data_IF_445956848075
#
_entry.id   IF_445956848075
#
_cell.length_a   1.000
_cell.length_b   1.000
_cell.length_c   1.000
_cell.angle_alpha   90.00
_cell.angle_beta   90.00
_cell.angle_gamma   90.00
#
_symmetry.space_group_name_H-M   'P 1'
#
loop_
_entity.id
_entity.type
_entity.pdbx_description
1 polymer ?
#
# COMPACT_ATOMS: atom_id res chain seq x y z
N UNK A 1 -21.10 -1.70 -36.68
CA UNK A 1 -20.01 -2.18 -35.98
C UNK A 1 -19.43 -1.25 -34.77
N UNK A 2 -20.15 0.07 -34.45
CA UNK A 2 -20.06 0.25 -33.14
C UNK A 2 -20.21 -0.58 -31.73
N UNK A 3 -20.73 -1.23 -31.88
CA UNK A 3 -21.56 -2.80 -31.13
C UNK A 3 -20.12 -3.36 -30.42
N UNK A 4 -19.57 -3.86 -31.99
CA UNK A 4 -18.69 -4.66 -31.98
C UNK A 4 -17.36 -3.84 -30.91
N UNK A 5 -16.38 -2.74 -31.50
CA UNK A 5 -15.83 -2.43 -30.67
C UNK A 5 -15.93 -2.25 -29.10
N UNK A 6 -17.59 -2.06 -28.64
CA UNK A 6 -18.04 -1.90 -27.18
C UNK A 6 -17.96 -2.81 -26.77
N UNK A 7 -17.88 -4.36 -27.28
CA UNK A 7 -18.17 -5.52 -26.63
C UNK A 7 -16.65 -5.76 -26.51
N UNK A 8 -15.57 -5.99 -27.45
CA UNK A 8 -14.05 -5.97 -27.10
C UNK A 8 -13.38 -5.16 -26.25
N UNK A 9 -14.06 -3.78 -26.00
CA UNK A 9 -13.50 -3.27 -25.01
C UNK A 9 -13.69 -3.70 -23.50
N UNK A 10 -14.97 -3.78 -23.56
CA UNK A 10 -15.83 -4.60 -22.25
C UNK A 10 -15.24 -6.13 -21.71
N UNK A 11 -14.53 -6.46 -22.77
CA UNK A 11 -14.05 -8.11 -22.35
C UNK A 11 -12.50 -7.61 -21.99
N UNK A 12 -11.90 -6.95 -22.56
CA UNK A 12 -10.19 -6.33 -22.19
C UNK A 12 -10.43 -5.69 -20.46
N UNK A 13 -11.63 -5.22 -20.14
CA UNK A 13 -11.55 -4.73 -19.00
C UNK A 13 -11.60 -5.60 -18.24
N UNK A 14 -12.86 -6.68 -18.50
CA UNK A 14 -13.35 -8.01 -17.50
C UNK A 14 -12.06 -8.76 -16.87
N UNK A 15 -11.55 -9.23 -18.27
CA UNK A 15 -9.99 -10.10 -18.29
C UNK A 15 -8.70 -9.21 -17.81
N UNK A 16 -8.67 -8.26 -17.50
CA UNK A 16 -7.64 -6.87 -16.62
C UNK A 16 -8.16 -7.10 -15.26
N UNK A 17 -9.71 -7.35 -14.79
CA UNK A 17 -9.91 -7.23 -13.62
C UNK A 17 -9.75 -8.95 -13.04
N UNK A 18 -9.75 -10.09 -13.75
CA UNK A 18 -9.47 -11.10 -13.70
C UNK A 18 -8.04 -11.59 -13.54
N UNK A 19 -7.58 -10.95 -14.70
CA UNK A 19 -5.96 -11.00 -13.62
C UNK A 19 -5.10 -10.61 -13.19
N UNK A 20 -5.47 -9.18 -13.14
CA UNK A 20 -4.97 -8.62 -11.77
C UNK A 20 -5.17 -9.52 -10.28
N UNK A 21 -6.83 -9.67 -10.11
CA UNK A 21 -7.02 -10.09 -9.02
C UNK A 21 -6.44 -11.54 -8.74
N UNK A 22 -6.11 -12.52 -9.81
CA UNK A 22 -5.42 -13.60 -9.81
C UNK A 22 -4.40 -13.39 -9.30
N UNK A 23 -3.50 -12.79 -10.24
CA UNK A 23 -1.97 -12.50 -9.74
C UNK A 23 -1.76 -11.84 -8.50
N UNK A 24 -2.35 -10.98 -7.86
CA UNK A 24 -2.67 -10.37 -6.62
C UNK A 24 -2.26 -11.70 -5.44
N UNK A 25 -3.85 -12.28 -5.95
CA UNK A 25 -4.09 -13.71 -4.83
C UNK A 25 -2.65 -14.58 -5.11
N UNK A 26 -2.04 -14.91 -6.45
CA UNK A 26 -0.99 -15.65 -6.20
C UNK A 26 0.24 -14.72 -5.59
N UNK A 27 0.55 -13.89 -5.79
CA UNK A 27 1.60 -13.34 -4.91
C UNK A 27 1.01 -13.17 -3.28
N UNK A 28 0.73 -13.01 -2.55
CA UNK A 28 -0.04 -13.20 -1.61
C UNK A 28 0.11 -14.51 -0.79
N UNK A 29 -0.42 -15.52 -1.91
CA UNK A 29 -0.96 -17.10 -1.65
C UNK A 29 0.35 -17.72 -1.63
N UNK A 30 1.53 -17.17 -2.48
CA UNK A 30 2.06 -18.48 -3.38
C UNK A 30 3.40 -18.48 -1.99
N UNK A 31 3.37 -17.84 -1.09
CA UNK A 31 4.20 -17.98 0.01
C UNK A 31 4.19 -18.73 1.33
N UNK A 32 2.97 -19.51 0.58
CA UNK A 32 1.86 -20.11 2.05
C UNK A 32 2.81 -21.36 2.65
N UNK A 33 3.06 -22.34 1.28
CA UNK A 33 3.75 -23.31 1.60
C UNK A 33 5.04 -23.03 2.53
N UNK A 34 6.04 -22.22 2.20
CA UNK A 34 7.50 -22.15 2.32
C UNK A 34 7.47 -21.94 3.76
N UNK A 35 6.03 -20.31 4.24
CA UNK A 35 5.71 -20.31 5.51
C UNK A 35 5.27 -21.53 6.92
N UNK A 36 4.32 -22.74 6.14
CA UNK A 36 3.77 -23.40 7.06
C UNK A 36 4.88 -24.32 6.99
N UNK A 37 6.20 -24.90 6.30
CA UNK A 37 6.80 -26.17 6.62
C UNK A 37 6.52 -26.98 5.63
N UNK A 38 5.63 -27.45 5.23
CA UNK A 38 5.12 -28.37 4.93
C UNK A 38 5.49 -28.91 3.72
N UNK A 39 5.86 -28.20 2.91
CA UNK A 39 6.19 -28.29 1.28
C UNK A 39 7.09 -26.81 0.75
N UNK A 40 8.60 -26.77 1.32
CA UNK A 40 9.43 -25.92 0.85
C UNK A 40 10.06 -25.77 -0.25
N UNK A 41 9.17 -24.67 -0.94
CA UNK A 41 9.69 -24.52 -2.23
C UNK A 41 11.52 -24.47 -2.63
N UNK A 42 11.85 -24.95 -4.48
CA UNK A 42 13.23 -24.73 -4.24
C UNK A 42 13.53 -23.33 -4.29
N UNK A 43 15.04 -23.43 -4.08
CA UNK A 43 15.77 -22.08 -3.60
C UNK A 43 15.66 -21.32 -4.69
N UNK A 44 15.26 -21.90 -5.99
CA UNK A 44 15.08 -21.17 -7.50
C UNK A 44 13.95 -20.08 -7.77
N UNK A 45 12.69 -21.08 -7.25
CA UNK A 45 11.95 -20.84 -7.29
C UNK A 45 11.58 -19.55 -5.96
N UNK A 46 11.84 -19.48 -4.85
CA UNK A 46 11.96 -18.82 -3.56
C UNK A 46 12.85 -17.21 -4.30
N UNK A 47 13.92 -17.55 -5.25
CA UNK A 47 14.55 -16.01 -5.46
C UNK A 47 13.86 -15.56 -6.55
N UNK A 48 13.09 -16.46 -7.29
CA UNK A 48 12.22 -16.11 -8.38
C UNK A 48 11.11 -15.06 -8.09
N UNK A 49 10.59 -15.89 -6.89
CA UNK A 49 9.39 -15.19 -6.54
C UNK A 49 9.68 -13.65 -5.45
N UNK A 50 10.73 -13.61 -4.68
CA UNK A 50 11.12 -12.22 -3.86
C UNK A 50 11.69 -11.33 -5.29
N UNK A 51 12.32 -11.77 -6.47
CA UNK A 51 12.41 -10.71 -7.31
C UNK A 51 11.31 -10.15 -8.03
N UNK A 52 10.15 -10.87 -8.34
CA UNK A 52 9.44 -10.77 -9.44
C UNK A 52 7.97 -10.35 -8.83
N UNK A 53 7.37 -11.12 -7.49
CA UNK A 53 6.16 -10.50 -6.74
C UNK A 53 6.12 -9.28 -6.26
N UNK A 54 7.54 -8.41 -5.93
CA UNK A 54 7.09 -6.79 -5.86
C UNK A 54 6.66 -5.88 -7.12
N UNK A 55 7.29 -6.57 -8.24
CA UNK A 55 7.26 -6.46 -9.60
C UNK A 55 5.67 -6.31 -10.19
N UNK A 56 5.34 -7.34 -9.93
CA UNK A 56 4.00 -7.95 -10.44
C UNK A 56 2.70 -7.63 -9.44
N UNK A 57 3.23 -7.18 -8.32
CA UNK A 57 1.94 -6.31 -7.43
C UNK A 57 1.70 -5.11 -7.94
N UNK A 58 3.22 -4.32 -8.08
CA UNK A 58 2.64 -3.10 -9.23
C UNK A 58 2.10 -2.92 -10.31
N UNK A 59 2.31 -4.23 -11.23
CA UNK A 59 1.46 -3.72 -12.50
C UNK A 59 0.09 -4.23 -12.07
N UNK A 60 -0.33 -4.98 -10.78
CA UNK A 60 -1.63 -5.44 -10.62
C UNK A 60 -2.28 -4.03 -10.29
N UNK A 61 -1.66 -3.03 -9.29
CA UNK A 61 -1.93 -1.33 -8.98
C UNK A 61 -1.73 -0.76 -10.32
N UNK A 62 -0.85 -0.64 -10.86
CA UNK A 62 -0.84 -0.17 -12.56
C UNK A 62 -2.32 -0.03 -13.14
N UNK A 63 -2.71 -1.50 -13.18
CA UNK A 63 -3.93 -1.93 -14.13
C UNK A 63 -5.02 -1.06 -13.26
N UNK A 64 -5.01 -1.10 -12.05
CA UNK A 64 -6.26 -0.58 -11.25
C UNK A 64 -6.63 1.20 -11.36
N UNK A 65 -5.42 1.62 -11.45
CA UNK A 65 -5.18 2.98 -11.94
C UNK A 65 -5.67 3.23 -12.99
N UNK A 66 -5.36 2.53 -14.15
CA UNK A 66 -5.64 2.67 -15.68
C UNK A 66 -7.41 2.38 -15.49
N UNK A 67 -7.97 1.78 -14.99
CA UNK A 67 -9.21 1.45 -14.98
C UNK A 67 -10.19 2.31 -14.01
N UNK A 68 -10.00 3.05 -13.38
CA UNK A 68 -10.33 4.36 -12.61
C UNK A 68 -9.95 5.23 -13.75
N UNK A 69 -8.86 5.62 -14.20
CA UNK A 69 -8.42 6.58 -14.91
C UNK A 69 -9.55 6.70 -16.62
N UNK A 70 -9.63 5.14 -16.93
CA UNK A 70 -10.42 4.90 -18.28
C UNK A 70 -12.14 5.04 -17.62
N UNK A 71 -12.48 5.43 -16.63
CA UNK A 71 -14.18 5.07 -16.32
C UNK A 71 -14.58 4.11 -15.70
N UNK A 72 -13.79 3.03 -16.14
CA UNK A 72 -14.10 1.17 -15.62
C UNK A 72 -13.86 1.03 -14.27
N UNK A 73 -13.63 2.23 -13.66
CA UNK A 73 -13.21 1.43 -11.96
C UNK A 73 -14.46 1.49 -11.22
N UNK A 74 -15.71 1.44 -11.52
CA UNK A 74 -16.73 1.24 -10.88
C UNK A 74 -16.46 1.70 -9.43
N UNK A 75 -16.91 0.78 -8.41
CA UNK A 75 -17.10 1.35 -7.16
C UNK A 75 -15.52 1.13 -6.03
N UNK A 76 -14.81 0.39 -7.32
CA UNK A 76 -12.72 1.05 -7.20
C UNK A 76 -13.10 2.28 -6.84
N UNK A 77 -13.18 2.99 -8.00
CA UNK A 77 -13.19 4.75 -8.47
C UNK A 77 -13.76 5.44 -7.45
N UNK A 78 -15.13 4.71 -6.81
CA UNK A 78 -15.58 5.46 -5.70
C UNK A 78 -14.73 5.49 -4.63
N UNK A 79 -14.43 4.07 -3.96
CA UNK A 79 -13.61 4.22 -2.96
C UNK A 79 -12.50 4.90 -2.92
N UNK A 80 -11.51 4.85 -3.77
CA UNK A 80 -10.56 5.84 -4.11
C UNK A 80 -10.33 7.65 -4.27
N UNK A 81 -11.68 7.79 -5.14
CA UNK A 81 -12.09 9.07 -4.94
C UNK A 81 -13.04 9.35 -3.48
N UNK A 82 -12.79 8.89 -2.35
CA UNK A 82 -13.54 9.39 -1.44
C UNK A 82 -12.37 10.20 -0.63
N UNK A 83 -13.08 11.50 -0.19
CA UNK A 83 -12.26 12.98 0.57
C UNK A 83 -11.21 12.14 1.93
N UNK A 84 -12.14 11.32 2.83
CA UNK A 84 -10.68 10.39 3.99
C UNK A 84 -10.00 9.77 3.22
N UNK A 85 -10.00 9.43 1.71
CA UNK A 85 -8.55 8.58 1.63
C UNK A 85 -7.52 9.68 0.88
N UNK A 86 -7.01 10.77 0.74
CA UNK A 86 -6.97 11.82 0.89
C UNK A 86 -5.82 12.41 2.09
N UNK A 87 -6.78 12.43 3.08
CA UNK A 87 -6.16 12.62 4.61
C UNK A 87 -5.15 11.23 4.73
N UNK A 88 -5.68 10.07 4.84
CA UNK A 88 -5.39 8.57 5.29
C UNK A 88 -4.24 8.65 4.26
N UNK A 89 -4.09 8.85 2.94
CA UNK A 89 -2.50 9.07 2.18
C UNK A 89 -1.66 9.61 2.63
N UNK A 90 -1.95 10.71 3.37
CA UNK A 90 -0.96 11.95 3.64
C UNK A 90 -0.48 11.65 5.38
N UNK A 91 -1.48 10.56 6.32
CA UNK A 91 -1.33 10.25 7.09
C UNK A 91 -0.43 8.94 7.22
N UNK A 92 -0.87 8.07 6.28
CA UNK A 92 0.52 7.28 5.82
C UNK A 92 1.76 7.35 5.44
N UNK A 93 1.79 7.95 4.19
CA UNK A 93 2.96 8.53 4.13
C UNK A 93 3.61 9.51 5.48
N UNK A 94 3.43 10.14 6.26
CA UNK A 94 4.01 10.40 7.46
C UNK A 94 4.90 9.27 7.80
N UNK A 95 3.74 8.39 8.46
CA UNK A 95 4.15 6.97 9.18
C UNK A 95 5.08 6.60 8.13
N UNK A 96 5.23 5.82 6.73
CA UNK A 96 6.08 5.70 6.37
C UNK A 96 7.52 6.26 5.74
N UNK A 97 8.10 7.29 6.55
CA UNK A 97 9.13 7.97 6.59
C UNK A 97 9.48 7.80 7.97
N UNK A 98 8.65 8.20 9.28
CA UNK A 98 9.03 7.61 10.51
C UNK A 98 9.38 6.23 10.49
N UNK A 99 8.54 5.46 10.06
CA UNK A 99 8.29 4.33 10.67
C UNK A 99 10.34 3.24 10.96
N UNK A 100 10.92 3.50 9.73
CA UNK A 100 12.31 3.41 9.91
C UNK A 100 13.33 4.02 10.95
N UNK A 101 13.15 4.70 11.20
CA UNK A 101 13.27 5.93 12.56
C UNK A 101 13.06 5.26 13.36
N UNK A 102 11.97 4.53 13.61
CA UNK A 102 11.05 4.23 15.15
C UNK A 102 11.88 3.37 15.11
N UNK A 103 12.06 2.16 14.28
CA UNK A 103 12.51 0.75 14.22
C UNK A 103 13.89 0.90 14.36
N UNK A 104 14.92 1.39 13.66
CA UNK A 104 16.21 1.72 14.17
C UNK A 104 15.93 2.39 16.13
N UNK A 105 15.60 2.96 16.71
CA UNK A 105 15.91 3.20 17.69
C UNK A 105 15.25 2.33 18.61
N UNK A 106 14.18 1.84 17.72
CA UNK A 106 13.47 0.49 19.06
C UNK A 106 14.68 -0.58 19.33
N UNK A 107 15.22 -1.15 17.77
CA UNK A 107 16.21 -2.29 17.74
C UNK A 107 17.76 -1.92 18.72
N UNK A 108 17.86 -0.70 18.31
CA UNK A 108 19.13 0.54 18.78
C UNK A 108 19.40 0.55 20.35
N UNK A 109 18.44 0.17 21.23
CA UNK A 109 18.32 0.17 22.27
C UNK A 109 18.33 -0.92 23.02
N UNK A 110 18.21 -2.39 22.32
CA UNK A 110 17.92 -3.71 22.95
C UNK A 110 18.99 -4.15 23.18
N UNK A 111 19.44 -4.22 24.51
CA UNK A 111 20.63 -4.35 25.25
C UNK A 111 20.98 -6.17 25.24
N UNK A 112 19.88 -6.92 25.13
CA UNK A 112 19.26 -8.55 25.35
C UNK A 112 18.73 -8.68 24.43
N UNK A 113 18.88 -10.45 24.13
CA UNK A 113 18.45 -10.92 22.98
C UNK A 113 17.30 -11.23 22.82
N UNK A 114 16.60 -10.61 21.91
CA UNK A 114 15.17 -10.83 21.64
C UNK A 114 14.88 -12.16 21.35
N UNK A 115 13.75 -12.94 22.44
CA UNK A 115 13.49 -13.86 22.50
C UNK A 115 12.27 -14.09 21.67
N UNK A 116 12.09 -14.54 20.41
CA UNK A 116 11.47 -15.05 19.75
C UNK A 116 10.24 -15.82 20.10
N UNK A 117 9.12 -15.20 20.55
CA UNK A 117 7.70 -15.81 21.01
C UNK A 117 7.11 -15.38 20.32
N UNK A 118 5.16 -16.04 19.59
CA UNK A 118 4.85 -15.28 18.73
C UNK A 118 3.98 -14.23 19.72
N UNK A 119 3.96 -14.11 20.47
CA UNK A 119 3.42 -13.29 21.18
C UNK A 119 3.91 -11.83 21.51
N UNK A 120 5.24 -11.78 21.68
CA UNK A 120 6.07 -10.89 22.04
C UNK A 120 6.25 -10.20 20.32
N UNK A 121 6.52 -10.84 19.55
CA UNK A 121 5.98 -10.25 18.07
C UNK A 121 4.76 -9.50 17.62
N UNK A 122 4.42 -9.95 18.02
CA UNK A 122 2.73 -9.46 18.05
C UNK A 122 2.83 -8.31 18.56
N UNK A 123 2.80 -8.24 20.13
CA UNK A 123 3.05 -6.60 21.32
C UNK A 123 3.67 -5.87 20.29
N UNK A 124 5.20 -6.24 20.37
CA UNK A 124 5.98 -5.19 20.00
C UNK A 124 5.48 -4.77 18.35
N UNK A 125 5.07 -5.72 17.41
CA UNK A 125 4.62 -5.01 15.86
C UNK A 125 3.62 -4.28 16.33
N UNK A 126 2.37 -4.47 16.80
CA UNK A 126 1.16 -3.58 17.58
C UNK A 126 1.81 -2.22 18.14
N UNK A 127 3.15 -2.25 19.28
CA UNK A 127 3.34 -1.49 19.82
C UNK A 127 4.19 0.00 18.88
N UNK A 128 5.10 -0.55 17.99
CA UNK A 128 5.90 0.32 17.10
C UNK A 128 4.86 0.81 16.06
N UNK A 129 3.80 -0.05 15.48
CA UNK A 129 2.89 0.11 14.72
C UNK A 129 2.00 1.67 15.41
N UNK A 130 1.48 1.33 16.38
CA UNK A 130 0.62 2.32 17.16
C UNK A 130 2.15 3.61 17.70
N UNK A 131 2.67 3.42 17.92
CA UNK A 131 3.59 4.82 18.34
C UNK A 131 4.00 5.54 17.13
N UNK A 132 4.81 4.39 15.83
CA UNK A 132 4.68 5.38 14.33
C UNK A 132 3.61 6.29 14.10
N UNK A 133 2.20 5.39 14.15
CA UNK A 133 0.83 6.17 13.68
C UNK A 133 0.53 7.27 14.60
N UNK A 134 0.76 7.15 15.95
CA UNK A 134 0.67 8.56 16.36
C UNK A 134 1.56 9.86 16.43
N UNK A 135 3.09 9.25 16.25
CA UNK A 135 4.17 10.11 15.74
C UNK A 135 3.79 11.02 14.53
N UNK A 136 3.02 10.31 13.61
CA UNK A 136 2.68 10.64 12.70
C UNK A 136 1.78 11.51 12.35
N UNK A 137 0.69 11.25 13.07
CA UNK A 137 -0.70 11.77 13.00
C UNK A 137 0.10 13.59 13.70
N UNK A 138 0.61 13.28 14.70
CA UNK A 138 1.37 14.84 15.51
C UNK A 138 1.96 15.83 14.26
N UNK A 139 2.91 14.98 13.34
CA UNK A 139 4.09 15.58 12.53
C UNK A 139 2.87 16.12 11.12
N UNK A 140 1.76 15.05 10.60
CA UNK A 140 0.87 15.81 9.95
C UNK A 140 0.32 16.79 10.14
N UNK A 141 -0.15 16.98 11.30
CA UNK A 141 -0.88 18.02 12.02
C UNK A 141 0.17 19.55 12.18
N UNK A 142 1.35 19.32 12.18
CA UNK A 142 2.29 20.12 12.40
C UNK A 142 3.15 20.69 11.33
N UNK A 143 2.89 20.09 10.09
CA UNK A 143 3.11 20.35 8.88
C UNK A 143 2.04 20.65 8.10
N UNK A 144 1.11 19.92 7.95
CA UNK A 144 -0.05 20.48 7.36
C UNK A 144 -0.88 21.34 7.36
N UNK A 145 -0.81 21.97 9.13
CA UNK A 145 -1.92 23.22 9.51
C UNK A 145 -0.94 25.00 9.76
N UNK A 146 0.48 24.55 8.98
CA UNK A 146 1.38 25.69 8.66
C UNK A 146 1.38 25.81 6.72
N UNK A 147 1.54 24.03 6.11
CA UNK A 147 1.49 24.68 4.95
C UNK A 147 0.20 25.19 4.31
N UNK A 148 -1.03 24.77 4.78
CA UNK A 148 -2.60 25.54 4.47
C UNK A 148 -2.32 27.07 4.82
N UNK A 149 -1.60 27.42 5.64
CA UNK A 149 -1.81 28.40 5.83
C UNK A 149 -0.66 29.60 5.16
N UNK A 150 0.02 29.21 4.67
CA UNK A 150 1.01 29.15 3.79
C UNK A 150 0.83 29.17 2.12
N UNK A 151 -0.18 28.81 2.51
CA UNK A 151 -0.84 28.40 0.89
C UNK A 151 -1.71 29.59 0.58
N UNK A 152 -2.48 29.89 1.50
CA UNK A 152 -3.57 30.95 1.75
C UNK A 152 -2.98 32.26 1.40
N UNK A 153 -1.54 32.35 1.96
CA UNK A 153 -0.91 33.81 2.38
C UNK A 153 0.00 34.03 0.90
N UNK A 154 0.21 32.68 0.13
CA UNK A 154 1.60 32.67 -1.10
C UNK A 154 0.41 33.03 -2.40
N UNK A 155 -0.65 32.04 -2.36
CA UNK A 155 -1.71 32.33 -3.17
C UNK A 155 -2.58 33.23 -3.09
N UNK A 156 -2.83 34.73 -3.51
CA UNK A 156 -4.11 35.81 -3.38
C UNK A 156 -5.16 35.12 -4.31
N UNK A 157 -6.15 34.48 -3.59
CA UNK A 157 -7.48 34.05 -4.01
C UNK A 157 -7.98 34.88 -5.53
N UNK A 158 -7.87 33.85 -6.17
CA UNK A 158 -8.10 34.39 -7.24
C UNK A 158 -9.78 34.38 -7.61
N UNK A 159 -10.47 35.07 -7.67
CA UNK A 159 -11.86 35.07 -7.19
C UNK A 159 -12.20 34.50 -8.66
N UNK A 160 -12.96 33.59 -9.26
CA UNK A 160 -14.09 33.28 -10.29
C UNK A 160 -14.95 32.29 -10.14
#
# INVERSE_FOLDING_TARGET
>A
MVNFYTSTFQLTVFVGWLVSTASALAVVYGLRGDISGENPSSVAVAALYNAVARSAWGVCVCWVVIACVSGYGGPVNVLLSWPPFVALSRLTYMAYLIHPTVMYIYFGNQETLYTLNDTNIVISYLGILLFTYLASFVLMLAIESPMIGLEKALLPKKRH
#
